data_IF_129654760644
#
_entry.id   IF_129654760644
#
_cell.length_a   1.000
_cell.length_b   1.000
_cell.length_c   1.000
_cell.angle_alpha   90.00
_cell.angle_beta   90.00
_cell.angle_gamma   90.00
#
_symmetry.space_group_name_H-M   'P 1'
#
loop_
_entity.id
_entity.type
_entity.pdbx_description
1 polymer ?
#
# COMPACT_ATOMS: atom_id res chain seq x y z
N UNK A 1 13.80 -13.93 -7.04
CA UNK A 1 12.79 -13.68 -5.51
C UNK A 1 12.82 -12.06 -5.70
N UNK A 2 11.49 -11.44 -5.82
CA UNK A 2 11.51 -9.71 -5.41
C UNK A 2 11.93 -9.15 -4.69
N UNK A 3 12.62 -8.04 -4.37
CA UNK A 3 12.41 -7.59 -3.24
C UNK A 3 11.94 -6.04 -3.00
N UNK A 4 11.89 -5.30 -1.83
CA UNK A 4 11.02 -4.13 -1.70
C UNK A 4 11.33 -2.95 -2.61
N UNK A 5 12.82 -2.95 -3.21
CA UNK A 5 13.21 -1.37 -3.56
C UNK A 5 12.98 -1.66 -4.92
N UNK A 6 13.13 -2.89 -5.45
CA UNK A 6 12.44 -3.11 -6.99
C UNK A 6 10.91 -2.66 -6.90
N UNK A 7 9.79 -2.55 -5.55
CA UNK A 7 8.52 -2.18 -5.89
C UNK A 7 8.50 -0.63 -5.83
N UNK A 8 9.57 -0.27 -5.52
CA UNK A 8 9.49 0.77 -5.46
C UNK A 8 8.39 2.10 -6.13
N UNK A 9 9.45 1.89 -7.84
CA UNK A 9 8.85 2.71 -8.87
C UNK A 9 7.34 2.05 -8.95
N UNK A 10 7.36 0.88 -9.32
CA UNK A 10 6.05 0.54 -9.59
C UNK A 10 4.96 1.13 -8.92
N UNK A 11 5.27 1.21 -7.49
CA UNK A 11 4.43 1.33 -6.49
C UNK A 11 4.00 3.12 -6.87
N UNK A 12 4.98 3.66 -7.17
CA UNK A 12 4.83 5.29 -7.73
C UNK A 12 4.01 5.55 -8.52
N UNK A 13 4.65 4.17 -9.47
CA UNK A 13 3.44 4.76 -10.99
C UNK A 13 2.17 3.96 -10.78
N UNK A 14 1.50 2.98 -10.07
CA UNK A 14 0.49 2.54 -10.00
C UNK A 14 -0.56 3.79 -8.64
N UNK A 15 0.16 4.27 -7.83
CA UNK A 15 -0.62 5.51 -7.52
C UNK A 15 -0.37 6.50 -8.33
N UNK A 16 0.03 6.78 -9.46
CA UNK A 16 -0.36 7.78 -10.34
C UNK A 16 -1.72 7.68 -11.51
N UNK A 17 -1.21 5.91 -11.37
CA UNK A 17 -2.48 5.91 -12.62
C UNK A 17 -4.08 5.40 -11.70
N UNK A 18 -3.63 5.54 -10.38
CA UNK A 18 -4.96 5.22 -9.62
C UNK A 18 -5.34 7.16 -8.81
N UNK A 19 -4.78 7.96 -9.70
CA UNK A 19 -5.15 9.17 -9.12
C UNK A 19 -4.88 9.62 -8.51
N UNK A 20 -3.55 9.26 -7.68
CA UNK A 20 -2.70 9.60 -6.11
C UNK A 20 -3.00 8.90 -4.97
N UNK A 21 -3.91 8.31 -5.25
CA UNK A 21 -3.98 7.25 -4.23
C UNK A 21 -4.97 6.17 -4.24
N UNK A 22 -4.69 4.58 -3.49
CA UNK A 22 -5.54 3.51 -3.41
C UNK A 22 -5.04 2.38 -2.04
N UNK A 23 -6.12 1.66 -2.76
CA UNK A 23 -5.84 0.74 -1.15
C UNK A 23 -4.57 -0.18 -1.81
N UNK A 24 -4.45 -0.90 -0.73
CA UNK A 24 -3.50 -2.19 -1.46
C UNK A 24 -3.52 -3.02 -1.94
N UNK A 25 -4.97 -3.48 -1.84
CA UNK A 25 -5.00 -4.60 -3.44
C UNK A 25 -5.05 -3.77 -4.53
N UNK A 26 -5.87 -2.74 -4.90
CA UNK A 26 -5.56 -1.85 -6.36
C UNK A 26 -4.57 -1.30 -6.26
N UNK A 27 -3.62 -1.08 -5.63
CA UNK A 27 -1.84 -0.68 -5.95
C UNK A 27 -1.35 -2.24 -6.10
N UNK A 28 -1.76 -3.37 -5.57
CA UNK A 28 -1.17 -4.68 -6.08
C UNK A 28 -1.40 -4.92 -7.50
N UNK A 29 -2.85 -4.91 -8.03
CA UNK A 29 -3.37 -5.45 -8.99
C UNK A 29 -2.31 -4.48 -10.33
N UNK A 30 -2.69 -3.03 -9.75
CA UNK A 30 -1.87 -2.43 -11.27
C UNK A 30 -0.54 -2.29 -10.70
N UNK A 31 0.34 -2.60 -10.07
CA UNK A 31 1.68 -3.34 -10.05
C UNK A 31 1.66 -4.93 -10.86
N UNK A 32 0.90 -5.74 -10.37
CA UNK A 32 1.01 -6.78 -11.77
C UNK A 32 0.83 -5.98 -12.90
N UNK A 33 -0.39 -5.56 -13.52
CA UNK A 33 -0.48 -5.22 -14.67
C UNK A 33 0.28 -4.82 -15.33
N UNK A 34 1.25 -3.25 -14.17
CA UNK A 34 2.46 -3.10 -14.83
C UNK A 34 3.36 -3.62 -15.37
N UNK A 35 4.07 -4.41 -13.95
CA UNK A 35 5.41 -5.18 -14.42
C UNK A 35 5.29 -6.40 -14.76
N UNK A 36 3.94 -7.07 -15.31
CA UNK A 36 3.63 -8.15 -16.05
C UNK A 36 4.70 -9.36 -15.49
N UNK A 37 4.81 -9.74 -13.96
CA UNK A 37 5.70 -11.17 -13.67
C UNK A 37 5.16 -12.05 -14.10
N UNK A 38 5.62 -12.87 -14.00
CA UNK A 38 5.97 -14.13 -14.39
C UNK A 38 5.15 -15.14 -13.66
N UNK A 39 4.26 -16.36 -13.58
CA UNK A 39 3.38 -16.75 -13.17
C UNK A 39 3.94 -17.30 -11.88
N UNK A 40 4.96 -18.21 -11.92
CA UNK A 40 5.65 -18.62 -10.31
C UNK A 40 6.06 -17.48 -9.42
N UNK A 41 6.76 -15.71 -10.18
CA UNK A 41 6.87 -14.98 -9.45
C UNK A 41 5.44 -14.49 -8.62
N UNK A 42 4.35 -14.41 -9.62
CA UNK A 42 2.69 -14.41 -8.80
C UNK A 42 2.53 -15.07 -8.08
N UNK A 43 2.56 -16.38 -7.62
CA UNK A 43 2.19 -17.73 -7.34
C UNK A 43 3.18 -17.62 -6.03
N UNK A 44 4.10 -17.39 -5.90
CA UNK A 44 5.03 -17.64 -4.96
C UNK A 44 4.62 -17.05 -3.44
N UNK A 45 4.55 -17.98 -2.60
CA UNK A 45 3.73 -17.36 -1.26
C UNK A 45 5.42 -17.02 -0.76
N UNK A 46 4.71 -15.97 0.11
CA UNK A 46 5.95 -15.42 1.23
C UNK A 46 6.34 -16.86 2.42
N UNK A 47 5.48 -17.05 3.07
CA UNK A 47 5.58 -18.47 3.95
C UNK A 47 3.96 -19.13 4.03
N UNK A 48 3.90 -20.31 3.16
CA UNK A 48 2.87 -20.94 2.59
C UNK A 48 1.87 -21.48 4.14
N UNK A 49 3.16 -21.93 5.13
CA UNK A 49 2.37 -22.34 6.54
C UNK A 49 2.37 -21.54 7.54
N UNK A 50 2.50 -19.80 7.41
CA UNK A 50 2.33 -19.41 8.22
C UNK A 50 1.55 -17.68 8.16
N UNK A 51 1.47 -17.54 6.47
CA UNK A 51 0.63 -16.25 5.62
C UNK A 51 0.00 -16.92 4.50
N UNK A 52 -1.23 -16.03 4.13
CA UNK A 52 -1.79 -16.14 2.87
C UNK A 52 -1.14 -15.28 2.28
N UNK A 53 -0.27 -14.56 2.55
CA UNK A 53 0.44 -13.44 1.67
C UNK A 53 1.30 -13.89 0.55
N UNK A 54 1.62 -13.07 -0.42
CA UNK A 54 2.25 -13.41 -2.11
C UNK A 54 3.92 -12.88 -1.46
N UNK A 55 4.96 -13.60 -1.48
CA UNK A 55 6.07 -12.36 -1.92
C UNK A 55 5.93 -10.95 -2.31
N UNK A 56 5.20 -11.17 -3.30
CA UNK A 56 4.69 -9.51 -3.88
C UNK A 56 4.31 -8.83 -2.95
N UNK A 57 2.89 -9.04 -2.27
CA UNK A 57 2.33 -8.59 -1.20
C UNK A 57 3.45 -8.32 0.05
N UNK A 58 4.17 -8.97 0.39
CA UNK A 58 4.93 -8.89 1.71
C UNK A 58 6.29 -7.62 1.13
N UNK A 59 6.21 -7.65 0.06
CA UNK A 59 7.61 -6.85 -0.31
C UNK A 59 7.07 -5.48 -0.67
N UNK A 60 5.74 -5.29 -0.73
CA UNK A 60 5.26 -4.08 -1.23
C UNK A 60 4.96 -3.18 0.24
N UNK A 61 4.71 -4.02 1.42
CA UNK A 61 4.12 -3.32 2.47
C UNK A 61 5.58 -2.65 2.60
N UNK A 62 6.49 -3.49 2.91
CA UNK A 62 8.16 -2.81 2.68
C UNK A 62 8.36 -1.42 2.11
N UNK A 63 8.18 -1.61 0.54
CA UNK A 63 8.54 -0.39 -0.02
C UNK A 63 7.80 0.89 0.40
N UNK A 64 6.32 0.75 1.10
CA UNK A 64 5.25 1.67 1.04
C UNK A 64 5.86 2.19 2.20
N UNK A 65 6.52 1.13 3.33
CA UNK A 65 6.75 1.53 4.63
C UNK A 65 8.35 2.50 4.08
N UNK A 66 9.18 2.32 3.55
CA UNK A 66 10.19 3.06 3.18
C UNK A 66 9.73 4.36 2.50
N UNK A 67 9.27 4.36 1.67
CA UNK A 67 8.55 5.54 0.76
C UNK A 67 7.75 6.01 1.72
N UNK A 68 6.86 6.08 2.41
CA UNK A 68 6.62 6.64 3.79
C UNK A 68 7.48 7.67 4.34
N UNK A 69 9.05 6.88 5.10
CA UNK A 69 9.73 7.20 5.78
C UNK A 69 10.83 8.15 5.27
N UNK A 70 11.01 8.15 3.38
CA UNK A 70 11.28 9.02 3.04
C UNK A 70 10.81 10.33 2.50
N UNK A 71 9.53 10.74 3.05
CA UNK A 71 8.51 11.53 2.96
C UNK A 71 7.34 11.71 1.16
N UNK A 72 7.65 10.42 0.47
CA UNK A 72 7.16 10.70 -0.70
C UNK A 72 5.45 10.07 -0.66
N UNK A 73 5.48 9.08 0.84
CA UNK A 73 4.06 8.95 0.77
C UNK A 73 3.69 9.59 2.06
N UNK A 74 2.51 10.13 2.20
CA UNK A 74 1.88 10.73 3.52
C UNK A 74 0.37 9.46 4.08
N UNK A 75 0.34 9.05 4.89
CA UNK A 75 -0.78 8.39 5.12
C UNK A 75 -1.71 9.96 5.38
N UNK A 76 -2.87 9.42 4.59
CA UNK A 76 -4.53 10.01 5.04
C UNK A 76 -4.88 9.46 6.35
N UNK A 77 -4.31 9.85 7.52
CA UNK A 77 -4.96 9.88 8.45
C UNK A 77 -6.46 10.14 8.48
N UNK A 78 -7.57 9.62 7.81
CA UNK A 78 -8.72 9.88 8.81
C UNK A 78 -8.68 10.01 10.02
N UNK A 79 -8.79 11.55 10.32
CA UNK A 79 -8.72 12.18 11.34
C UNK A 79 -10.55 12.47 11.25
N UNK A 80 -11.25 11.44 12.03
CA UNK A 80 -12.63 11.96 12.30
C UNK A 80 -12.73 12.45 12.89
N UNK A 81 -12.51 14.35 13.08
CA UNK A 81 -12.88 15.32 14.04
C UNK A 81 -13.70 16.18 13.88
N UNK A 82 -14.54 15.65 14.07
CA UNK A 82 -16.14 16.55 14.38
C UNK A 82 -17.33 15.24 14.61
N UNK A 83 -17.39 15.27 15.83
CA UNK A 83 -19.16 15.77 16.67
C UNK A 83 -19.13 15.45 17.74
N UNK A 84 -18.44 15.93 18.71
CA UNK A 84 -18.71 16.30 20.24
C UNK A 84 -19.15 17.84 20.18
N UNK A 85 -19.78 18.64 19.83
CA UNK A 85 -20.74 19.89 20.33
C UNK A 85 -20.62 20.07 21.51
N UNK A 86 -19.34 20.79 22.03
CA UNK A 86 -20.15 21.83 23.41
C UNK A 86 -20.77 22.61 23.41
N UNK A 87 -22.07 22.42 23.77
CA UNK A 87 -23.63 23.16 23.94
C UNK A 87 -23.91 23.31 25.33
N UNK A 88 -22.97 24.14 25.77
CA UNK A 88 -23.46 25.41 26.97
C UNK A 88 -24.34 25.05 28.14
N UNK A 89 -23.55 24.74 29.24
CA UNK A 89 -23.84 25.26 30.22
C UNK A 89 -24.21 26.50 30.43
N UNK A 90 -25.60 27.30 30.82
CA UNK A 90 -25.82 28.39 31.03
C UNK A 90 -27.48 28.30 31.27
N UNK A 91 -27.94 28.69 33.18
CA UNK A 91 -29.30 28.57 33.40
C UNK A 91 -29.33 27.55 34.14
#
# INVERSE_FOLDING_TARGET
>A
MIKYHQLMNPLIKALINLGGSGNIDEIYEEIITLEKFDEETLEAMHNPEKSNQTEIGYQLGWARTYLKKAGYLREFFSKNLGSHRQGQTSF
#
